data_IF_423028699833
#
_entry.id   IF_423028699833
#
_cell.length_a   1.000
_cell.length_b   1.000
_cell.length_c   1.000
_cell.angle_alpha   90.00
_cell.angle_beta   90.00
_cell.angle_gamma   90.00
#
_symmetry.space_group_name_H-M   'P 1'
#
loop_
_entity.id
_entity.type
_entity.pdbx_description
1 polymer ?
#
# COMPACT_ATOMS: atom_id res chain seq x y z
N UNK A 1 -8.82 11.82 9.94
CA UNK A 1 -7.88 12.58 10.40
C UNK A 1 -7.12 12.48 11.49
N UNK A 2 -5.86 11.78 11.68
CA UNK A 2 -5.20 12.09 13.12
C UNK A 2 -3.37 12.45 12.88
N UNK A 3 -3.18 13.79 12.85
CA UNK A 3 -1.55 13.48 12.76
C UNK A 3 -1.11 12.70 14.13
N UNK A 4 0.24 11.86 14.19
CA UNK A 4 1.02 10.95 14.60
C UNK A 4 2.59 11.96 14.91
N UNK A 5 2.38 12.26 16.33
CA UNK A 5 3.99 12.49 16.98
C UNK A 5 4.81 11.64 17.03
N UNK A 6 6.31 11.83 15.82
CA UNK A 6 6.78 10.96 15.48
C UNK A 6 7.85 10.21 16.57
N UNK A 7 7.45 10.62 17.87
CA UNK A 7 8.67 10.67 19.05
C UNK A 7 8.05 9.40 19.73
N UNK A 8 6.32 10.51 20.64
CA UNK A 8 5.65 9.74 21.57
C UNK A 8 5.05 8.50 21.50
N UNK A 9 4.35 8.65 19.68
CA UNK A 9 3.26 8.17 18.87
C UNK A 9 2.03 9.25 19.57
N UNK A 10 1.66 10.11 20.12
CA UNK A 10 0.34 10.74 20.04
C UNK A 10 0.03 11.14 19.23
N UNK A 11 -1.40 10.98 19.36
CA UNK A 11 -1.90 11.37 17.91
C UNK A 11 -3.23 12.86 18.54
N UNK A 12 -2.58 13.65 17.48
CA UNK A 12 -3.82 14.67 17.28
C UNK A 12 -4.64 14.64 15.69
N UNK A 13 -6.62 15.23 16.58
CA UNK A 13 -7.37 15.16 15.63
C UNK A 13 -6.83 16.53 14.69
N UNK A 14 -7.05 16.25 13.59
CA UNK A 14 -6.67 17.79 12.48
C UNK A 14 -7.87 17.37 11.41
N UNK A 15 -8.61 16.57 10.84
CA UNK A 15 -9.77 16.70 9.97
C UNK A 15 -10.78 15.57 10.11
N UNK A 16 -12.02 16.01 9.13
CA UNK A 16 -12.98 15.21 9.28
C UNK A 16 -13.86 15.41 8.02
N UNK A 17 -13.79 14.36 7.13
CA UNK A 17 -15.40 14.33 6.02
C UNK A 17 -15.90 13.39 6.51
N UNK A 18 -17.26 14.43 6.51
CA UNK A 18 -18.66 13.49 6.46
C UNK A 18 -19.93 13.38 5.71
N UNK A 19 -20.43 12.38 5.28
CA UNK A 19 -21.55 12.48 4.55
C UNK A 19 -22.56 13.39 4.63
N UNK A 20 -22.74 13.82 3.52
CA UNK A 20 -23.82 15.31 3.23
C UNK A 20 -23.60 16.60 3.73
N UNK A 21 -22.08 16.73 3.87
CA UNK A 21 -21.57 17.52 4.50
C UNK A 21 -20.31 18.57 3.18
N UNK A 22 -20.61 19.81 3.06
CA UNK A 22 -19.68 20.43 1.87
C UNK A 22 -19.13 19.46 0.56
N UNK A 23 -20.52 19.04 0.16
CA UNK A 23 -20.20 18.31 -1.01
C UNK A 23 -19.91 16.55 -1.07
N UNK A 24 -19.85 16.52 0.20
CA UNK A 24 -18.63 14.70 0.31
C UNK A 24 -20.15 14.14 0.39
N UNK A 25 -20.32 12.70 -0.31
CA UNK A 25 -21.02 11.94 -0.29
C UNK A 25 -20.60 11.10 -0.49
N UNK A 26 -21.24 9.78 -0.53
CA UNK A 26 -20.39 8.27 -0.12
C UNK A 26 -20.12 7.57 1.00
N UNK A 27 -20.29 8.43 2.07
CA UNK A 27 -19.92 7.70 3.01
C UNK A 27 -20.78 7.59 4.49
N UNK A 28 -22.20 6.94 4.04
CA UNK A 28 -23.11 6.95 5.01
C UNK A 28 -22.21 5.19 5.10
N UNK A 29 -22.84 5.12 6.50
CA UNK A 29 -21.71 3.64 7.21
C UNK A 29 -20.29 2.93 6.51
N UNK A 30 -19.39 4.25 6.68
CA UNK A 30 -18.18 3.80 6.37
C UNK A 30 -17.68 2.05 6.99
N UNK A 31 -17.42 1.67 6.67
CA UNK A 31 -16.76 -0.29 6.93
C UNK A 31 -15.48 -0.07 6.47
N UNK A 32 -14.66 0.30 5.69
CA UNK A 32 -13.50 0.27 5.51
C UNK A 32 -12.99 1.41 4.77
N UNK A 33 -11.55 1.14 4.73
CA UNK A 33 -10.63 2.35 3.97
C UNK A 33 -9.51 1.93 2.96
N UNK A 34 -8.76 2.13 2.49
CA UNK A 34 -7.72 1.47 1.53
C UNK A 34 -6.82 3.41 0.92
N UNK A 35 -5.29 2.67 1.29
CA UNK A 35 -5.02 4.29 0.56
C UNK A 35 -4.03 3.25 -0.87
N UNK A 36 -3.95 4.35 -1.84
CA UNK A 36 -2.93 4.06 -2.87
C UNK A 36 -1.55 3.67 -2.42
N UNK A 37 -0.77 3.37 -3.32
CA UNK A 37 0.54 2.69 -2.95
C UNK A 37 1.57 3.53 -2.68
N UNK A 38 1.20 4.56 -3.86
CA UNK A 38 1.65 6.22 -3.98
C UNK A 38 1.06 6.89 -2.90
N UNK A 39 0.42 6.64 -2.12
CA UNK A 39 0.07 7.55 -0.59
C UNK A 39 -1.06 8.91 -1.53
N UNK A 40 -1.02 9.09 -2.81
CA UNK A 40 -1.72 10.45 -3.36
C UNK A 40 -3.63 10.16 -3.32
N UNK A 41 -4.00 8.89 -3.06
CA UNK A 41 -5.57 8.29 -2.92
C UNK A 41 -6.19 7.62 -2.00
N UNK A 42 -7.22 8.17 -1.04
CA UNK A 42 -8.19 7.40 -0.23
C UNK A 42 -9.28 6.91 -0.61
N UNK A 43 -9.33 5.41 -0.72
CA UNK A 43 -10.61 4.80 -0.94
C UNK A 43 -11.66 4.61 0.11
N UNK A 44 -13.40 4.72 0.24
CA UNK A 44 -13.64 4.38 1.97
C UNK A 44 -15.22 4.05 0.87
N UNK A 45 -15.38 2.63 1.53
CA UNK A 45 -16.52 2.28 1.18
C UNK A 45 -18.08 2.61 2.16
N UNK A 46 -18.70 3.61 1.65
CA UNK A 46 -19.84 3.44 2.72
C UNK A 46 -21.11 2.76 2.48
N UNK A 47 -21.76 1.69 3.07
CA UNK A 47 -21.97 0.76 3.39
C UNK A 47 -24.15 0.91 2.84
N UNK A 48 -24.03 1.96 3.49
CA UNK A 48 -25.49 2.70 3.44
C UNK A 48 -25.75 3.12 1.96
N UNK A 49 -24.79 3.80 1.62
CA UNK A 49 -24.56 4.65 0.37
C UNK A 49 -25.06 3.39 -0.92
N UNK A 50 -24.30 2.32 -0.23
CA UNK A 50 -24.05 1.55 -1.63
C UNK A 50 -22.71 1.63 -2.38
N UNK A 51 -21.21 2.52 -1.70
CA UNK A 51 -20.64 3.21 -2.45
C UNK A 51 -19.62 3.35 -1.84
N UNK A 52 -17.97 4.15 -3.07
CA UNK A 52 -16.85 3.95 -2.40
C UNK A 52 -16.27 5.12 -2.91
N UNK A 53 -16.60 6.05 -1.79
CA UNK A 53 -16.06 7.46 -1.89
C UNK A 53 -14.86 7.50 -2.04
N UNK A 54 -14.24 8.59 -2.96
CA UNK A 54 -12.74 8.65 -3.35
C UNK A 54 -12.31 10.40 -2.95
N UNK A 55 -10.99 10.54 -2.66
CA UNK A 55 -10.36 11.34 -2.27
C UNK A 55 -9.02 11.21 -2.64
N UNK A 56 -8.19 12.51 -3.10
CA UNK A 56 -7.09 13.01 -2.92
C UNK A 56 -6.62 12.99 -1.73
N UNK A 57 -4.85 12.61 -1.41
CA UNK A 57 -4.53 12.87 -0.45
C UNK A 57 -3.21 13.53 -0.46
N UNK A 58 -3.15 14.61 0.45
CA UNK A 58 -1.75 15.56 0.21
C UNK A 58 -0.64 14.83 1.18
N UNK A 59 0.66 14.38 0.28
CA UNK A 59 1.59 13.97 0.36
C UNK A 59 2.04 14.50 1.54
N UNK A 60 2.41 15.65 1.61
CA UNK A 60 2.86 16.40 3.14
C UNK A 60 2.18 16.50 4.19
N UNK A 61 0.82 16.67 4.45
CA UNK A 61 0.13 16.53 5.47
C UNK A 61 -0.78 15.51 5.77
N UNK A 62 -1.24 14.82 4.89
CA UNK A 62 -1.99 13.63 4.92
C UNK A 62 -3.37 14.03 4.51
N UNK A 63 -3.80 15.37 4.27
CA UNK A 63 -5.07 16.57 4.14
C UNK A 63 -6.11 15.44 3.06
N UNK A 64 -7.60 15.56 3.07
CA UNK A 64 -8.25 15.28 2.18
C UNK A 64 -8.75 15.87 1.51
N UNK A 65 -9.11 15.51 -0.09
CA UNK A 65 -9.80 16.36 -0.89
C UNK A 65 -10.73 15.76 -1.45
N UNK A 66 -11.86 15.66 -1.28
CA UNK A 66 -13.57 14.89 -2.21
C UNK A 66 -13.17 14.66 -3.38
N UNK A 67 -12.79 13.81 -4.48
CA UNK A 67 -13.06 14.17 -5.70
C UNK A 67 -14.70 13.12 -6.19
N UNK A 68 -15.12 12.30 -6.21
CA UNK A 68 -16.19 11.85 -6.31
C UNK A 68 -17.05 10.23 -5.29
N UNK A 69 -18.05 9.75 -6.22
CA UNK A 69 -18.07 8.53 -5.32
C UNK A 69 -18.18 7.26 -6.47
N UNK A 70 -18.43 6.02 -6.43
CA UNK A 70 -18.65 5.25 -7.33
C UNK A 70 -19.70 4.30 -6.70
N UNK A 71 -20.89 4.53 -6.82
CA UNK A 71 -22.26 3.91 -6.01
C UNK A 71 -23.22 2.79 -7.07
N UNK A 72 -23.56 2.02 -6.26
CA UNK A 72 -24.49 0.86 -7.21
C UNK A 72 -25.75 1.69 -8.00
N UNK A 73 -26.17 1.19 -9.41
CA UNK A 73 -26.64 1.85 -9.79
C UNK A 73 -26.86 3.08 -10.58
N UNK A 74 -25.31 3.77 -10.13
CA UNK A 74 -25.25 5.07 -10.83
C UNK A 74 -23.78 4.94 -11.85
N UNK A 75 -23.91 5.20 -13.09
CA UNK A 75 -23.00 5.36 -14.10
C UNK A 75 -22.60 3.76 -14.43
N UNK A 76 -23.69 2.98 -14.58
CA UNK A 76 -23.32 1.61 -15.18
C UNK A 76 -22.69 1.05 -13.44
N UNK A 77 -22.41 1.46 -12.78
CA UNK A 77 -21.41 0.44 -11.65
C UNK A 77 -23.11 -0.20 -10.81
N UNK A 78 -22.17 -1.76 -10.73
CA UNK A 78 -23.44 -2.36 -9.99
C UNK A 78 -22.16 -3.35 -9.11
N UNK A 79 -22.95 -4.64 -7.80
CA UNK A 79 -22.74 -5.17 -7.34
C UNK A 79 -21.90 -4.22 -6.33
N UNK A 80 -22.06 -3.15 -5.40
CA UNK A 80 -22.21 -2.51 -4.51
C UNK A 80 -22.90 -2.56 -3.04
N UNK A 81 -24.22 -3.68 -3.50
CA UNK A 81 -24.70 -3.40 -2.15
C UNK A 81 -23.90 -4.50 -1.21
N UNK A 82 -24.26 -4.01 0.02
CA UNK A 82 -23.73 -4.39 1.33
C UNK A 82 -22.08 -4.28 1.16
N UNK A 83 -21.76 -3.43 0.38
CA UNK A 83 -20.09 -3.51 0.50
C UNK A 83 -19.74 -3.26 1.62
N UNK A 84 -18.15 -4.26 2.52
CA UNK A 84 -17.80 -3.67 3.42
C UNK A 84 -16.48 -3.76 3.09
N UNK A 85 -15.54 -3.99 2.42
CA UNK A 85 -14.08 -3.69 2.43
C UNK A 85 -13.76 -3.44 0.90
N UNK A 86 -12.67 -2.71 0.95
CA UNK A 86 -11.73 -2.42 0.09
C UNK A 86 -10.44 -3.11 -0.27
N UNK A 87 -9.52 -3.25 -1.34
CA UNK A 87 -8.51 -3.17 -1.23
C UNK A 87 -7.78 -3.08 -2.74
N UNK A 88 -6.70 -2.35 -2.68
CA UNK A 88 -5.76 -1.51 -4.02
C UNK A 88 -5.03 -2.58 -4.34
N UNK A 89 -5.12 -2.90 -6.12
CA UNK A 89 -3.47 -3.66 -6.56
C UNK A 89 -2.28 -3.09 -5.86
N UNK A 90 -1.23 -3.85 -5.96
CA UNK A 90 0.13 -3.62 -5.52
C UNK A 90 0.36 -2.29 -6.40
N UNK A 91 0.25 -2.53 -7.81
CA UNK A 91 0.51 -1.62 -8.97
C UNK A 91 -0.16 -0.29 -9.04
N UNK A 92 -1.33 -0.39 -7.97
CA UNK A 92 -2.33 0.60 -8.20
C UNK A 92 -3.23 0.89 -8.62
N UNK A 93 -3.39 0.50 -10.07
CA UNK A 93 -4.27 0.15 -10.80
C UNK A 93 -5.72 0.12 -10.66
N UNK A 94 -5.90 -0.68 -9.74
CA UNK A 94 -6.87 -1.31 -9.77
C UNK A 94 -7.48 -1.52 -8.03
N UNK A 95 -8.64 -1.17 -7.93
CA UNK A 95 -9.03 -1.55 -6.51
C UNK A 95 -11.11 -2.42 -6.66
N UNK A 96 -10.57 -3.34 -5.33
CA UNK A 96 -11.86 -4.67 -5.60
C UNK A 96 -12.51 -4.35 -4.37
N UNK A 97 -13.54 -4.01 -4.18
CA UNK A 97 -14.81 -4.36 -3.83
C UNK A 97 -14.98 -5.60 -3.39
N UNK A 98 -15.65 -5.78 -1.68
CA UNK A 98 -16.39 -7.46 -1.60
C UNK A 98 -18.13 -6.63 -1.05
N UNK A 99 -18.81 -7.16 -1.95
CA UNK A 99 -20.39 -6.57 -1.24
C UNK A 99 -21.37 -8.02 -0.92
N UNK A 100 -21.69 -7.94 0.38
CA UNK A 100 -22.23 -9.63 0.96
C UNK A 100 -23.77 -9.12 0.12
N UNK A 101 -24.51 -8.60 0.31
CA UNK A 101 -25.78 -8.56 -0.50
C UNK A 101 -25.92 -8.14 -2.36
N UNK A 102 -24.66 -8.02 -2.82
CA UNK A 102 -24.71 -8.69 -3.91
C UNK A 102 -24.18 -9.70 -4.73
N UNK A 103 -23.34 -10.39 -3.84
CA UNK A 103 -22.87 -11.49 -3.77
C UNK A 103 -21.85 -11.73 -4.90
N UNK A 104 -20.93 -10.05 -4.50
CA UNK A 104 -19.83 -10.00 -5.62
C UNK A 104 -19.35 -9.51 -5.12
N UNK A 105 -17.81 -9.57 -5.90
CA UNK A 105 -16.64 -8.29 -6.30
C UNK A 105 -16.83 -7.59 -7.55
N UNK A 106 -16.24 -6.41 -7.53
CA UNK A 106 -16.53 -5.68 -8.25
C UNK A 106 -14.88 -4.78 -8.79
N UNK A 107 -14.47 -4.59 -9.74
CA UNK A 107 -12.96 -4.32 -9.91
C UNK A 107 -13.36 -2.85 -10.34
N UNK A 108 -11.93 -2.20 -10.02
CA UNK A 108 -12.25 -0.30 -10.78
C UNK A 108 -10.71 -0.05 -10.89
N UNK A 109 -10.88 0.80 -12.67
CA UNK A 109 -9.65 1.22 -12.46
C UNK A 109 -9.47 2.38 -11.43
N UNK A 110 -8.17 2.54 -10.74
CA UNK A 110 -7.75 3.62 -9.41
C UNK A 110 -7.73 5.07 -10.63
N UNK A 111 -7.31 5.56 -9.46
CA UNK A 111 -6.98 6.77 -9.93
C UNK A 111 -4.89 7.03 -10.42
N UNK A 112 -5.06 6.01 -9.40
CA UNK A 112 -3.00 5.58 -9.45
C UNK A 112 -2.66 4.92 -11.28
N UNK A 113 -2.29 5.55 -12.03
CA UNK A 113 -1.77 4.82 -13.21
C UNK A 113 0.20 4.87 -12.86
N UNK A 114 0.30 4.17 -11.70
CA UNK A 114 1.75 4.36 -11.61
C UNK A 114 2.65 2.81 -12.77
N UNK A 115 3.01 3.73 -13.29
CA UNK A 115 4.20 2.46 -14.15
C UNK A 115 5.44 2.45 -13.73
N UNK A 116 5.69 2.13 -12.24
CA UNK A 116 6.43 1.04 -11.48
C UNK A 116 6.65 0.17 -11.71
N UNK A 117 7.79 -0.12 -12.90
CA UNK A 117 7.64 -1.80 -13.20
C UNK A 117 8.76 -2.67 -11.39
N UNK A 118 8.26 -3.66 -11.20
CA UNK A 118 8.61 -4.27 -10.16
C UNK A 118 10.50 -4.63 -10.37
N UNK A 119 10.73 -3.75 -9.32
CA UNK A 119 12.13 -3.75 -9.39
C UNK A 119 12.70 -5.52 -9.32
N UNK A 120 13.11 -5.70 -10.33
CA UNK A 120 13.81 -6.97 -10.77
C UNK A 120 14.84 -7.61 -9.77
N UNK A 121 14.49 -8.31 -8.88
CA UNK A 121 15.57 -8.85 -8.09
C UNK A 121 17.13 -8.81 -8.35
N UNK A 122 17.74 -7.81 -7.63
CA UNK A 122 19.39 -7.67 -8.17
C UNK A 122 19.80 -9.03 -7.74
N UNK A 123 20.33 -9.83 -8.48
CA UNK A 123 21.19 -11.57 -8.14
C UNK A 123 22.06 -10.75 -7.79
N UNK A 124 21.53 -11.81 -6.22
CA UNK A 124 22.66 -11.82 -4.87
C UNK A 124 24.02 -12.40 -5.69
N UNK A 125 25.49 -11.79 -5.57
CA UNK A 125 26.61 -12.00 -5.76
C UNK A 125 26.76 -13.29 -5.60
N UNK A 126 27.27 -14.01 -6.33
CA UNK A 126 27.84 -15.48 -6.24
C UNK A 126 28.89 -15.14 -4.90
N UNK A 127 29.53 -15.77 -3.70
CA UNK A 127 30.57 -15.67 -3.17
C UNK A 127 31.89 -16.13 -3.75
N UNK A 128 32.56 -15.19 -3.47
CA UNK A 128 34.16 -15.33 -4.23
C UNK A 128 34.67 -16.46 -3.33
N UNK A 129 34.94 -17.61 -4.32
CA UNK A 129 36.05 -18.90 -3.23
C UNK A 129 36.95 -17.94 -2.68
N UNK A 130 37.01 -18.66 -1.22
CA UNK A 130 38.26 -18.09 -0.38
C UNK A 130 39.63 -19.28 -0.69
N UNK A 131 40.86 -18.54 -1.48
CA UNK A 131 42.20 -19.16 -1.62
C UNK A 131 42.84 -20.01 -0.92
N UNK A 132 42.37 -21.77 -0.80
CA UNK A 132 43.07 -22.39 -0.46
C UNK A 132 44.59 -21.86 -0.27
N UNK A 133 45.11 -21.85 1.06
CA UNK A 133 46.53 -21.39 1.29
C UNK A 133 47.07 -22.98 0.94
N UNK A 134 48.07 -23.09 0.43
CA UNK A 134 48.75 -24.12 -0.03
C UNK A 134 49.77 -24.16 1.48
N UNK A 135 49.91 -25.32 1.88
CA UNK A 135 51.13 -25.26 2.88
C UNK A 135 52.43 -25.35 2.91
N UNK A 136 52.96 -24.29 3.39
CA UNK A 136 54.30 -23.82 3.16
C UNK A 136 55.34 -24.83 4.03
N UNK A 137 56.01 -25.99 2.83
CA UNK A 137 57.13 -26.47 3.10
C UNK A 137 57.23 -26.54 4.41
N UNK A 138 57.83 -27.24 5.55
CA UNK A 138 58.79 -27.57 7.18
C UNK A 138 59.71 -26.66 6.36
N UNK A 139 60.24 -26.20 7.58
CA UNK A 139 62.00 -25.96 7.43
C UNK A 139 62.77 -27.02 7.39
N UNK A 140 63.36 -27.04 6.68
CA UNK A 140 64.65 -28.32 6.48
C UNK A 140 65.97 -28.30 7.78
N UNK A 141 65.90 -29.04 8.71
CA UNK A 141 66.97 -28.46 10.35
C UNK A 141 68.13 -28.96 9.71
N UNK A 142 68.57 -27.51 10.11
CA UNK A 142 69.93 -26.80 9.81
C UNK A 142 71.49 -28.31 10.82
N UNK A 143 72.29 -28.76 9.81
CA UNK A 143 72.76 -29.66 10.69
C UNK A 143 73.52 -29.03 11.40
N UNK A 144 73.88 -29.71 12.95
CA UNK A 144 74.84 -28.77 13.93
C UNK A 144 76.21 -29.31 13.36
N UNK A 145 77.31 -28.33 14.06
CA UNK A 145 78.80 -28.83 13.39
C UNK A 145 79.22 -29.85 14.94
N UNK A 146 79.93 -31.20 14.26
CA UNK A 146 80.92 -31.20 15.24
C UNK A 146 81.82 -30.79 15.60
N UNK A 147 82.65 -30.86 16.78
CA UNK A 147 83.61 -29.90 17.31
C UNK A 147 85.26 -30.43 16.64
#
# INVERSE_FOLDING_TARGET
MFSRDSSTGSLTFVEMHKDGVNGVDGLDGVTSTTTSPNGSHLYATGVNDQAVAVFTRNDSNGGLTYIEMKKHGLDGVDGLKGINSVAISPDGRHFYTASTKSDAVAVFQSFDPTLVPTPTPTPTPTPTPTPTLTPQGAPTPTPTPTP
#
